data_IF_769427171232
#
_entry.id   IF_769427171232
#
_cell.length_a   1.000
_cell.length_b   1.000
_cell.length_c   1.000
_cell.angle_alpha   90.00
_cell.angle_beta   90.00
_cell.angle_gamma   90.00
#
_symmetry.space_group_name_H-M   'P 1'
#
loop_
_entity.id
_entity.type
_entity.pdbx_description
1 polymer ?
#
# COMPACT_ATOMS: atom_id res chain seq x y z
N UNK A 1 17.34 2.72 3.57
CA UNK A 1 15.79 2.67 3.03
C UNK A 1 16.00 1.85 1.82
N UNK A 2 15.67 0.61 1.93
CA UNK A 2 15.31 0.23 0.33
C UNK A 2 14.83 0.89 -0.74
N UNK A 3 15.98 0.84 -1.40
CA UNK A 3 15.54 2.42 -2.92
C UNK A 3 14.89 0.97 -3.76
N UNK A 4 13.60 1.11 -4.13
CA UNK A 4 12.84 0.51 -5.38
C UNK A 4 13.61 0.82 -6.73
N UNK A 5 13.69 0.31 -8.03
CA UNK A 5 13.98 1.24 -9.11
C UNK A 5 12.76 1.62 -9.70
N UNK A 6 12.90 2.68 -10.66
CA UNK A 6 11.56 3.08 -11.34
C UNK A 6 11.62 1.54 -12.44
N UNK A 7 9.70 1.77 -12.72
CA UNK A 7 8.90 0.51 -13.04
C UNK A 7 9.33 -0.84 -12.13
N UNK A 8 9.71 -0.57 -11.20
CA UNK A 8 9.98 -2.04 -10.27
C UNK A 8 8.45 -1.90 -9.85
N UNK A 9 7.62 -3.03 -9.84
CA UNK A 9 6.06 -3.09 -8.81
C UNK A 9 6.91 -4.57 -7.84
N UNK A 10 6.37 -3.87 -6.53
CA UNK A 10 6.42 -4.60 -4.96
C UNK A 10 5.05 -4.82 -4.37
N UNK A 11 4.91 -5.69 -3.44
CA UNK A 11 3.49 -5.83 -2.90
C UNK A 11 4.09 -6.00 -1.64
N UNK A 12 3.54 -5.31 -0.94
CA UNK A 12 3.98 -5.25 0.73
C UNK A 12 1.94 -6.15 1.11
N UNK A 13 2.71 -7.44 2.14
CA UNK A 13 1.61 -8.00 2.69
C UNK A 13 1.06 -7.12 4.07
N UNK A 14 0.45 -6.88 4.04
CA UNK A 14 -0.52 -6.17 5.43
C UNK A 14 -1.28 -6.73 6.56
N UNK A 15 -0.45 -7.37 7.33
CA UNK A 15 -2.09 -7.69 8.46
C UNK A 15 -2.75 -7.18 9.40
N UNK A 16 -4.17 -6.96 9.00
CA UNK A 16 -4.88 -6.06 9.30
C UNK A 16 -5.88 -6.64 10.57
N UNK A 17 -6.11 -6.16 11.61
CA UNK A 17 -7.21 -6.81 12.75
C UNK A 17 -8.41 -6.00 12.88
N UNK A 18 -9.06 -6.08 11.79
CA UNK A 18 -10.47 -5.10 11.69
C UNK A 18 -11.47 -6.03 12.18
N UNK A 19 -12.35 -5.88 12.97
CA UNK A 19 -13.86 -5.79 13.59
C UNK A 19 -14.94 -5.09 13.63
N UNK A 20 -15.57 -5.38 13.47
CA UNK A 20 -16.10 -6.61 13.61
C UNK A 20 -16.06 -7.53 12.03
N UNK A 21 -16.62 -8.71 11.57
CA UNK A 21 -16.18 -9.18 10.54
C UNK A 21 -17.69 -8.21 9.56
N UNK A 22 -17.69 -8.42 8.35
CA UNK A 22 -18.90 -8.06 7.31
C UNK A 22 -18.63 -7.04 6.73
N UNK A 23 -17.47 -6.25 7.62
CA UNK A 23 -17.49 -4.56 7.21
C UNK A 23 -16.44 -3.76 6.05
N UNK A 24 -17.07 -3.19 5.09
CA UNK A 24 -15.96 -2.77 3.88
C UNK A 24 -15.18 -1.84 4.55
N UNK A 25 -13.90 -2.26 3.94
CA UNK A 25 -12.91 -1.17 4.25
C UNK A 25 -11.91 -0.98 3.42
N UNK A 26 -11.22 -0.14 3.57
CA UNK A 26 -10.06 0.05 2.37
C UNK A 26 -8.99 0.21 2.96
N UNK A 27 -7.50 0.23 2.54
CA UNK A 27 -6.56 0.22 2.91
C UNK A 27 -5.38 0.76 2.05
N UNK A 28 -4.54 1.61 2.13
CA UNK A 28 -3.44 2.04 1.29
C UNK A 28 -1.93 2.68 1.83
N UNK A 29 -0.94 1.40 1.45
CA UNK A 29 0.43 1.96 1.55
C UNK A 29 0.89 2.74 1.01
N UNK A 30 1.79 4.31 1.46
CA UNK A 30 2.42 4.99 0.99
C UNK A 30 3.64 5.07 1.74
N UNK A 31 4.83 4.87 0.64
CA UNK A 31 6.17 4.90 1.00
C UNK A 31 6.57 6.61 0.92
N UNK A 32 7.18 7.05 2.14
CA UNK A 32 7.64 8.36 2.09
C UNK A 32 9.19 8.67 2.24
N UNK A 33 9.71 9.20 1.55
CA UNK A 33 11.24 9.39 1.77
C UNK A 33 11.05 11.14 2.46
N UNK A 34 11.30 11.41 2.78
CA UNK A 34 11.79 12.41 3.93
C UNK A 34 10.49 13.79 3.52
N UNK A 35 9.46 12.66 4.16
CA UNK A 35 8.23 13.59 3.80
C UNK A 35 7.17 13.53 2.50
N UNK A 36 8.28 13.64 1.23
CA UNK A 36 8.04 13.13 0.22
C UNK A 36 7.38 11.86 -0.29
N UNK A 37 5.82 12.01 -1.33
CA UNK A 37 4.98 10.52 -1.38
C UNK A 37 6.06 10.51 -2.70
N UNK A 38 6.49 8.71 -2.49
CA UNK A 38 7.20 8.57 -3.16
C UNK A 38 6.61 7.09 -4.03
N UNK A 39 6.25 6.76 -3.47
CA UNK A 39 4.74 5.21 -3.83
C UNK A 39 3.47 4.99 -3.33
N UNK A 40 2.36 4.78 -3.94
CA UNK A 40 1.80 4.27 -3.30
C UNK A 40 0.54 2.94 -3.96
N UNK A 41 -0.07 1.86 -3.23
CA UNK A 41 -0.74 1.03 -3.78
C UNK A 41 -2.12 2.02 -3.87
N UNK A 42 -2.42 2.92 -3.88
CA UNK A 42 -4.08 3.23 -4.03
C UNK A 42 -4.88 2.66 -2.78
N UNK A 43 -5.83 2.99 -2.94
CA UNK A 43 -7.00 2.80 -1.96
C UNK A 43 -7.11 1.22 -2.57
N UNK A 44 -7.23 0.00 -1.65
CA UNK A 44 -7.37 -1.03 -1.90
C UNK A 44 -8.67 -1.31 -0.79
N UNK A 45 -9.70 -1.81 -1.70
CA UNK A 45 -10.74 -2.30 -0.98
C UNK A 45 -10.86 -4.00 -0.41
N UNK A 46 -11.18 -3.76 1.04
CA UNK A 46 -11.15 -5.27 1.56
C UNK A 46 -12.10 -5.75 2.43
N UNK A 47 -12.48 -6.75 2.90
CA UNK A 47 -13.66 -7.02 3.50
C UNK A 47 -13.26 -7.82 5.23
N UNK A 48 -13.67 -7.12 6.21
CA UNK A 48 -13.08 -7.13 7.32
C UNK A 48 -13.77 -8.76 7.28
N UNK A 49 -13.07 -9.65 8.28
CA UNK A 49 -13.09 -11.02 8.14
C UNK A 49 -13.99 -11.00 9.54
N UNK A 50 -13.09 -10.06 10.53
CA UNK A 50 -13.49 -10.27 12.12
C UNK A 50 -12.40 -10.56 12.71
N UNK A 51 -11.37 -11.31 12.28
CA UNK A 51 -10.18 -11.81 12.25
C UNK A 51 -8.76 -11.04 11.67
N UNK A 52 -7.56 -11.07 12.48
CA UNK A 52 -6.47 -11.06 11.41
C UNK A 52 -6.49 -11.40 10.28
N UNK A 53 -6.34 -10.47 9.07
CA UNK A 53 -6.03 -10.94 7.53
C UNK A 53 -5.50 -10.14 7.15
N UNK A 54 -4.60 -11.01 6.56
CA UNK A 54 -3.42 -10.49 5.15
C UNK A 54 -3.88 -9.75 3.81
N UNK A 55 -3.59 -8.49 3.47
CA UNK A 55 -3.88 -7.98 2.68
C UNK A 55 -2.79 -7.39 1.51
N UNK A 56 -2.70 -8.17 0.07
CA UNK A 56 -1.91 -7.17 -0.48
C UNK A 56 -1.80 -5.76 -0.73
N UNK A 57 -1.05 -5.17 -0.70
CA UNK A 57 -0.85 -4.04 -1.55
C UNK A 57 -0.19 -3.52 -1.87
N UNK A 58 0.01 -3.74 -3.57
CA UNK A 58 0.47 -3.41 -4.76
C UNK A 58 1.04 -2.33 -5.24
N UNK A 59 2.34 -1.53 -4.40
CA UNK A 59 2.79 -0.24 -4.80
C UNK A 59 3.23 -0.20 -5.67
N UNK A 60 2.90 0.46 -6.67
CA UNK A 60 4.32 1.23 -7.68
C UNK A 60 4.76 2.42 -7.28
N UNK A 61 5.62 2.71 -7.49
CA UNK A 61 6.75 4.11 -7.39
C UNK A 61 5.65 4.85 -8.99
N UNK A 62 5.40 6.01 -7.97
CA UNK A 62 4.68 7.16 -8.76
C UNK A 62 6.15 7.61 -9.67
N UNK A 63 6.58 7.58 -10.87
CA UNK A 63 7.57 8.16 -11.96
C UNK A 63 7.80 9.42 -11.22
N UNK A 64 8.91 9.43 -10.45
CA UNK A 64 9.35 10.93 -9.88
C UNK A 64 9.40 11.66 -11.80
N UNK A 65 8.40 12.69 -11.44
CA UNK A 65 8.51 13.90 -13.49
C UNK A 65 10.19 13.98 -13.39
N UNK A 66 10.78 13.41 -14.16
CA UNK A 66 12.05 14.10 -14.46
C UNK A 66 12.08 15.28 -14.50
N UNK A 67 11.97 16.14 -13.55
CA UNK A 67 12.30 17.33 -14.26
C UNK A 67 13.50 17.72 -15.24
N UNK A 68 13.35 18.06 -16.38
CA UNK A 68 14.81 18.03 -17.50
C UNK A 68 14.73 19.53 -17.66
#
# INVERSE_FOLDING_TARGET
>A
MPEFSPNEGKVAIATLPVKPAGLACTAELWLASNMTKVATSGLIPFTSTGASQSINLPTSLLSQCKET
#
